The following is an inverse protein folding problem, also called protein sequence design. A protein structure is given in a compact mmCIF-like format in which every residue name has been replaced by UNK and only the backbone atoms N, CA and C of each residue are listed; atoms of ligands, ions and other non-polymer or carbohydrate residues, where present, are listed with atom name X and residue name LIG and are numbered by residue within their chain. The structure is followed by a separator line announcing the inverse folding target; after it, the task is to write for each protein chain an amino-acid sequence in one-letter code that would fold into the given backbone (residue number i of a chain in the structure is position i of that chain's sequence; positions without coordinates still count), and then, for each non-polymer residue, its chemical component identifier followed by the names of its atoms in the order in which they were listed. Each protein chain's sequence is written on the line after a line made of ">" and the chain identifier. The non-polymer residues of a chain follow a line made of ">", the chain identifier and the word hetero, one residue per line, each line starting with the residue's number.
data_IF_557698563335
#
_entry.id   IF_557698563335
#
_cell.length_a   1.000
_cell.length_b   1.000
_cell.length_c   1.000
_cell.angle_alpha   90.00
_cell.angle_beta   90.00
_cell.angle_gamma   90.00
#
_symmetry.space_group_name_H-M   'P 1'
#
loop_
_entity.id
_entity.type
_entity.pdbx_description
1 polymer ?
#
# COMPACT_ATOMS: atom_id res chain seq x y z
N UNK A 1 7.71 7.71 6.44
CA UNK A 1 7.77 6.52 4.91
C UNK A 1 7.03 6.87 4.13
N UNK A 2 6.15 8.17 4.57
CA UNK A 2 4.94 8.58 3.69
C UNK A 2 5.45 10.11 2.63
N UNK A 3 6.30 10.14 2.77
CA UNK A 3 7.16 11.63 2.41
C UNK A 3 7.48 11.49 0.98
N UNK A 4 7.44 10.45 0.68
CA UNK A 4 7.92 10.19 -0.60
C UNK A 4 7.23 9.62 -2.20
N UNK A 5 5.94 9.55 -1.30
CA UNK A 5 5.04 9.30 -2.41
C UNK A 5 3.28 10.08 -2.32
N UNK A 6 3.21 10.25 -3.94
CA UNK A 6 1.67 11.60 -3.89
C UNK A 6 0.51 11.59 -3.01
N UNK A 7 0.83 10.28 -3.15
CA UNK A 7 -0.79 9.74 -1.99
C UNK A 7 -0.77 10.51 -0.42
N UNK A 8 0.42 10.75 -0.13
CA UNK A 8 0.68 11.27 1.28
C UNK A 8 -0.52 12.08 1.51
N UNK A 9 -1.14 12.92 0.99
CA UNK A 9 -2.16 13.58 0.92
C UNK A 9 -3.55 13.42 1.23
N UNK A 10 -3.80 11.67 1.18
CA UNK A 10 -4.96 10.84 1.49
C UNK A 10 -5.12 11.29 3.19
N UNK A 11 -4.18 10.76 3.69
CA UNK A 11 -4.15 11.26 4.96
C UNK A 11 -4.14 11.88 5.43
N UNK A 12 -4.05 13.07 5.11
CA UNK A 12 -4.79 14.73 5.61
C UNK A 12 -5.99 14.73 5.37
N UNK A 13 -6.85 14.69 3.75
CA UNK A 13 -7.58 14.43 3.89
C UNK A 13 -8.38 13.64 4.92
N UNK A 14 -8.12 12.44 5.27
CA UNK A 14 -8.81 11.28 6.45
C UNK A 14 -8.70 12.02 7.63
N UNK A 15 -7.85 13.16 7.72
CA UNK A 15 -7.92 14.28 9.44
C UNK A 15 -8.85 15.21 8.91
N UNK A 16 -8.67 15.60 8.15
CA UNK A 16 -9.39 17.41 7.86
C UNK A 16 -11.22 16.82 7.73
N UNK A 17 -11.30 15.58 7.36
CA UNK A 17 -12.58 14.88 7.12
C UNK A 17 -13.37 14.54 8.81
N UNK A 18 -12.74 14.12 9.27
CA UNK A 18 -12.56 13.56 10.67
C UNK A 18 -12.57 14.59 11.52
N UNK A 19 -12.31 16.23 11.74
CA UNK A 19 -12.01 16.90 12.44
C UNK A 19 -13.60 17.88 11.89
N UNK A 20 -13.46 18.12 10.71
CA UNK A 20 -14.44 18.68 10.10
C UNK A 20 -16.59 18.05 10.68
N UNK A 21 -16.23 16.64 10.85
CA UNK A 21 -17.87 16.06 11.19
C UNK A 21 -17.60 16.16 12.39
N UNK A 22 -16.50 16.10 13.46
CA UNK A 22 -16.23 16.44 14.65
C UNK A 22 -16.80 18.14 15.35
N UNK A 23 -16.42 19.04 14.69
CA UNK A 23 -16.47 20.14 14.68
C UNK A 23 -18.19 20.86 14.36
N UNK A 24 -18.35 19.65 13.26
CA UNK A 24 -20.04 19.69 12.87
C UNK A 24 -20.78 19.31 13.95
N UNK A 25 -20.57 18.81 14.98
CA UNK A 25 -21.78 17.82 15.95
C UNK A 25 -22.08 18.89 16.98
N UNK A 26 -23.07 18.69 17.13
CA UNK A 26 -23.60 19.79 18.42
C UNK A 26 -22.64 19.08 19.81
N UNK A 27 -21.42 19.68 19.66
CA UNK A 27 -21.09 19.92 20.76
C UNK A 27 -21.19 21.80 21.61
N UNK A 28 -20.91 21.49 22.73
CA UNK A 28 -21.12 22.48 23.52
C UNK A 28 -19.66 23.28 23.36
N UNK A 29 -19.81 25.01 23.32
CA UNK A 29 -19.18 25.82 22.74
C UNK A 29 -17.45 25.70 23.46
N UNK A 30 -16.85 25.28 24.28
CA UNK A 30 -16.13 24.96 24.66
C UNK A 30 -15.39 23.63 24.22
N UNK A 31 -16.10 22.45 24.12
CA UNK A 31 -15.74 21.39 23.43
C UNK A 31 -15.60 21.88 22.29
N UNK A 32 -16.09 22.37 21.27
CA UNK A 32 -16.08 23.36 19.94
C UNK A 32 -14.59 23.84 19.77
N UNK A 33 -14.92 24.50 20.74
CA UNK A 33 -13.26 25.70 20.47
C UNK A 33 -11.57 24.19 20.95
N UNK A 34 -12.06 23.69 21.65
CA UNK A 34 -10.90 22.46 21.86
C UNK A 34 -11.00 21.88 20.30
N UNK A 35 -11.78 21.14 19.81
CA UNK A 35 -11.77 20.61 18.48
C UNK A 35 -11.41 21.48 17.58
N UNK A 36 -11.62 22.80 17.51
CA UNK A 36 -11.18 23.25 16.45
C UNK A 36 -9.86 23.76 16.28
N UNK A 37 -9.39 23.90 17.88
CA UNK A 37 -7.80 23.98 17.81
C UNK A 37 -7.02 23.13 17.54
N UNK A 38 -7.42 21.61 17.76
CA UNK A 38 -6.49 20.03 17.76
C UNK A 38 -6.39 19.88 16.11
N UNK A 39 -7.99 20.46 15.64
CA UNK A 39 -8.33 20.44 14.09
C UNK A 39 -7.45 21.15 13.61
N UNK A 40 -7.07 22.17 13.61
CA UNK A 40 -6.69 23.59 12.66
C UNK A 40 -4.42 23.09 13.18
N UNK A 41 -4.32 22.80 14.75
CA UNK A 41 -2.84 21.93 14.60
C UNK A 41 -2.74 20.60 14.06
N UNK A 42 -3.73 19.73 13.79
CA UNK A 42 -3.65 18.14 13.12
C UNK A 42 -3.40 18.81 11.71
N UNK A 43 -4.52 19.25 11.21
CA UNK A 43 -4.21 19.88 9.33
C UNK A 43 -3.71 20.42 9.48
N UNK A 44 -2.89 21.79 10.00
CA UNK A 44 -1.94 22.49 9.78
C UNK A 44 -0.53 21.63 9.88
N UNK A 45 -0.33 21.01 10.80
CA UNK A 45 1.18 20.08 10.71
C UNK A 45 1.05 19.26 9.40
N UNK A 46 0.13 18.12 9.47
CA UNK A 46 -0.02 17.45 8.06
C UNK A 46 -0.05 17.95 7.14
N UNK A 47 -0.59 19.89 6.81
CA UNK A 47 0.21 20.31 5.74
C UNK A 47 1.01 20.62 5.34
N UNK A 48 1.90 21.02 6.61
CA UNK A 48 3.19 21.54 6.48
C UNK A 48 4.21 19.70 5.75
N UNK A 49 3.64 18.95 6.58
CA UNK A 49 4.66 17.22 6.11
C UNK A 49 4.25 17.28 4.53
N UNK A 50 2.94 17.40 4.24
CA UNK A 50 2.54 17.48 2.44
C UNK A 50 3.51 18.36 1.59
N UNK A 51 3.45 19.48 2.35
CA UNK A 51 3.96 20.65 1.34
C UNK A 51 5.77 20.32 1.46
N UNK A 52 5.61 19.58 2.45
CA UNK A 52 7.80 19.27 2.69
C UNK A 52 7.54 18.03 1.55
N UNK A 53 6.89 16.97 1.41
CA UNK A 53 6.80 15.80 0.70
C UNK A 53 6.99 16.46 -0.77
N UNK A 54 6.19 17.03 -0.91
CA UNK A 54 6.17 17.86 -2.51
C UNK A 54 6.97 18.22 -3.02
N UNK A 55 8.00 19.12 -2.09
CA UNK A 55 8.85 20.19 -2.48
C UNK A 55 10.06 19.31 -2.52
N UNK A 56 10.26 17.58 -2.10
CA UNK A 56 11.24 16.96 -2.04
C UNK A 56 11.12 16.05 -3.02
N UNK A 57 10.10 15.75 -3.66
CA UNK A 57 9.40 15.40 -5.13
C UNK A 57 9.67 16.17 -6.53
N UNK A 58 9.39 17.39 -6.06
CA UNK A 58 9.26 18.69 -7.01
C UNK A 58 10.52 18.48 -7.64
N UNK A 59 11.52 18.28 -6.36
CA UNK A 59 13.45 18.95 -6.38
C UNK A 59 13.73 17.69 -6.81
N UNK A 60 13.88 16.70 -6.64
CA UNK A 60 14.52 15.09 -6.88
C UNK A 60 14.29 14.24 -7.60
N UNK A 61 12.77 14.47 -7.91
CA UNK A 61 12.04 14.13 -9.47
C UNK A 61 11.18 14.50 -10.22
N UNK A 62 11.18 15.53 -11.07
CA UNK A 62 10.70 16.55 -11.78
C UNK A 62 9.87 15.75 -13.35
N UNK A 63 10.95 14.28 -13.25
CA UNK A 63 10.14 13.77 -14.35
C UNK A 63 9.06 13.01 -13.97
N UNK A 64 9.40 12.63 -12.67
CA UNK A 64 7.67 11.83 -12.55
C UNK A 64 7.02 12.63 -12.04
N UNK A 65 6.69 13.56 -11.46
CA UNK A 65 5.81 14.57 -11.57
C UNK A 65 5.12 15.02 -12.68
N UNK A 66 6.03 15.26 -13.61
CA UNK A 66 5.55 15.63 -15.47
C UNK A 66 4.85 14.62 -15.59
N UNK A 67 5.05 13.44 -15.37
CA UNK A 67 4.26 12.06 -16.17
C UNK A 67 2.88 11.95 -14.95
N UNK A 68 3.04 11.88 -14.20
CA UNK A 68 2.16 11.70 -12.98
C UNK A 68 0.78 13.20 -12.61
N UNK A 69 1.07 14.17 -13.53
CA UNK A 69 1.17 16.10 -13.13
C UNK A 69 -0.61 15.95 -12.91
N UNK A 70 -1.14 15.10 -13.97
CA UNK A 70 -2.93 15.49 -14.09
C UNK A 70 -3.74 14.66 -12.62
N UNK A 71 -2.56 13.32 -12.59
CA UNK A 71 -3.09 12.86 -11.28
C UNK A 71 -2.68 13.37 -9.87
N UNK A 72 -1.52 14.27 -9.73
CA UNK A 72 -0.97 15.01 -8.49
C UNK A 72 -1.94 16.51 -7.84
N UNK A 73 -2.42 16.74 -9.51
CA UNK A 73 -3.19 18.00 -9.60
C UNK A 73 -4.90 17.44 -9.05
N UNK A 74 -5.03 16.64 -9.39
CA UNK A 74 -6.46 16.27 -8.81
C UNK A 74 -6.57 15.97 -7.31
N UNK A 75 -5.55 15.16 -7.08
CA UNK A 75 -5.29 14.80 -5.76
C UNK A 75 -5.22 16.13 -4.95
N UNK A 76 -4.30 17.25 -5.44
CA UNK A 76 -4.12 18.17 -4.32
C UNK A 76 -5.12 19.25 -4.35
N UNK A 77 -5.73 19.07 -5.50
CA UNK A 77 -7.15 20.27 -5.61
C UNK A 77 -8.38 19.56 -4.73
N UNK A 78 -8.55 18.09 -4.71
CA UNK A 78 -9.55 17.72 -4.05
C UNK A 78 -9.07 17.77 -2.55
N UNK A 79 -7.88 17.46 -1.97
CA UNK A 79 -6.94 17.45 -0.74
C UNK A 79 -7.21 19.15 -0.31
N UNK A 80 -7.26 20.05 -0.89
CA UNK A 80 -7.29 21.36 -0.78
C UNK A 80 -8.27 21.80 -0.53
N UNK A 81 -9.49 21.23 -1.24
CA UNK A 81 -10.84 21.43 -0.89
C UNK A 81 -11.27 21.00 0.10
N UNK A 82 -11.26 19.73 0.55
CA UNK A 82 -11.61 19.26 1.56
C UNK A 82 -11.39 19.98 2.33
N UNK A 83 -10.25 20.24 3.21
CA UNK A 83 -9.39 20.93 4.08
C UNK A 83 -9.86 22.12 3.92
N UNK A 84 -10.45 22.54 2.82
CA UNK A 84 -10.74 24.34 2.83
C UNK A 84 -12.46 24.36 3.83
N UNK A 85 -13.45 23.24 3.04
CA UNK A 85 -14.75 22.98 3.81
C UNK A 85 -14.36 22.44 5.30
N UNK A 86 -13.59 21.92 5.47
CA UNK A 86 -13.15 21.49 7.07
C UNK A 86 -12.79 22.97 7.89
N UNK A 87 -12.51 23.79 7.58
CA UNK A 87 -11.82 24.68 8.10
C UNK A 87 -12.78 25.89 8.18
N UNK A 88 -13.65 25.95 7.20
CA UNK A 88 -14.66 26.67 7.06
C UNK A 88 -15.80 25.87 8.15
N UNK A 89 -16.39 24.89 7.95
CA UNK A 89 -17.18 24.15 8.98
C UNK A 89 -16.93 24.71 10.28
N UNK A 90 -15.62 24.75 10.75
CA UNK A 90 -14.81 24.65 12.08
C UNK A 90 -14.91 26.03 12.24
N UNK A 91 -14.83 27.10 11.71
CA UNK A 91 -14.47 28.64 11.72
C UNK A 91 -16.27 28.99 11.64
N UNK A 92 -16.77 28.84 10.94
CA UNK A 92 -18.26 29.57 10.96
C UNK A 92 -18.55 29.68 12.01
N UNK A 93 -19.52 31.08 12.56
CA UNK A 93 -20.38 31.14 13.64
C UNK A 93 -21.33 30.03 13.62
N UNK A 94 -21.48 29.15 14.90
CA UNK A 94 -22.31 28.48 14.92
C UNK A 94 -24.08 28.91 15.01
N UNK A 95 -24.14 29.99 14.60
CA UNK A 95 -25.77 30.40 14.17
C UNK A 95 -25.97 29.71 12.14
N UNK A 96 -25.17 30.00 11.45
CA UNK A 96 -25.37 29.54 10.29
C UNK A 96 -25.88 28.15 9.97
N UNK A 97 -24.80 27.25 10.73
CA UNK A 97 -25.36 25.87 10.71
C UNK A 97 -26.73 25.66 11.76
N UNK A 98 -26.81 26.50 12.55
CA UNK A 98 -27.63 25.72 13.83
C UNK A 98 -28.90 25.03 13.20
N UNK A 99 -29.93 25.66 12.33
CA UNK A 99 -30.85 24.81 11.91
C UNK A 99 -30.70 23.54 11.27
N UNK A 100 -29.76 23.14 10.28
CA UNK A 100 -28.93 22.00 10.14
C UNK A 100 -28.54 20.66 10.92
N UNK A 101 -28.06 21.60 12.12
CA UNK A 101 -27.14 20.80 13.28
C UNK A 101 -28.25 20.28 14.08
N UNK A 102 -29.69 20.95 13.76
CA UNK A 102 -30.84 20.16 14.74
C UNK A 102 -31.85 19.36 14.20
N UNK A 103 -31.76 19.69 13.03
CA UNK A 103 -32.57 18.75 12.39
C UNK A 103 -31.70 17.27 12.08
N UNK A 104 -29.94 17.26 12.11
CA UNK A 104 -29.17 15.98 12.22
C UNK A 104 -29.36 15.65 13.52
N UNK A 105 -29.10 16.53 14.19
CA UNK A 105 -29.29 15.85 15.72
C UNK A 105 -30.83 15.07 16.22
N UNK A 106 -31.68 15.88 15.50
CA UNK A 106 -33.40 14.97 15.85
C UNK A 106 -33.25 13.43 15.37
N UNK A 107 -32.32 13.55 14.14
CA UNK A 107 -32.78 12.06 13.40
C UNK A 107 -31.71 11.24 13.50
N UNK A 108 -30.76 11.67 14.61
CA UNK A 108 -29.33 11.10 14.57
C UNK A 108 -28.96 9.88 14.64
N UNK A 109 -30.30 8.90 15.33
CA UNK A 109 -30.55 7.49 15.32
C UNK A 109 -30.52 6.47 14.31
N UNK A 110 -31.21 7.37 13.51
CA UNK A 110 -31.73 6.66 12.35
C UNK A 110 -30.31 6.84 11.23
N UNK A 111 -29.88 8.68 11.29
CA UNK A 111 -28.60 8.62 10.64
C UNK A 111 -27.60 7.39 11.05
N UNK A 112 -27.37 7.30 12.32
CA UNK A 112 -26.26 6.20 12.86
C UNK A 112 -26.64 5.02 12.47
N UNK A 113 -27.93 4.68 11.97
CA UNK A 113 -28.18 2.98 11.23
C UNK A 113 -28.27 3.32 10.23
N UNK A 114 -28.39 4.31 9.29
CA UNK A 114 -28.37 4.28 7.77
C UNK A 114 -26.60 4.32 7.55
N UNK A 115 -25.83 5.12 8.47
CA UNK A 115 -23.98 4.84 8.37
C UNK A 115 -23.95 3.53 8.53
N UNK A 116 -24.14 2.53 9.73
CA UNK A 116 -23.70 1.51 9.86
C UNK A 116 -24.39 0.80 8.51
N UNK A 117 -25.10 0.86 8.17
CA UNK A 117 -26.46 0.04 6.65
C UNK A 117 -25.04 -0.03 5.93
N UNK A 118 -24.93 1.51 5.84
CA UNK A 118 -24.18 1.90 4.24
C UNK A 118 -22.50 0.98 4.65
N UNK A 119 -21.98 1.18 5.92
CA UNK A 119 -20.86 -0.02 5.74
C UNK A 119 -20.87 -0.78 5.50
N UNK A 120 -22.14 -2.08 5.76
CA UNK A 120 -22.49 -2.97 5.92
C UNK A 120 -22.63 -3.59 3.95
N UNK A 121 -23.80 -2.66 3.83
CA UNK A 121 -23.49 -2.92 2.12
C UNK A 121 -22.34 -2.33 0.96
N UNK A 122 -21.46 -1.66 1.53
CA UNK A 122 -20.27 -1.22 1.34
C UNK A 122 -19.35 -2.50 0.76
N UNK A 123 -19.60 -3.22 2.03
CA UNK A 123 -18.72 -4.70 2.52
C UNK A 123 -19.27 -5.95 1.74
N UNK A 124 -20.35 -6.04 1.48
CA UNK A 124 -21.29 -6.54 1.19
C UNK A 124 -20.96 -6.46 -0.91
N UNK A 125 -21.11 -4.98 -1.22
CA UNK A 125 -20.75 -5.05 -2.24
C UNK A 125 -19.38 -5.03 -3.19
N UNK A 126 -18.34 -5.46 -2.08
CA UNK A 126 -16.53 -5.26 -2.42
C UNK A 126 -16.82 -6.89 -2.20
N UNK A 127 -17.27 -7.35 -1.48
CA UNK A 127 -17.32 -8.86 -1.52
C UNK A 127 -17.98 -9.74 -2.28
N UNK A 128 -18.97 -9.55 -2.91
CA UNK A 128 -19.81 -9.56 -4.48
C UNK A 128 -19.16 -9.24 -5.86
N UNK A 129 -18.57 -7.97 -5.74
CA UNK A 129 -17.59 -7.53 -6.85
C UNK A 129 -17.56 -8.32 -7.66
N UNK A 130 -16.43 -9.36 -7.92
CA UNK A 130 -16.29 -10.15 -8.52
C UNK A 130 -17.29 -11.09 -9.28
N UNK A 131 -18.17 -11.00 -8.58
CA UNK A 131 -19.88 -11.39 -9.63
C UNK A 131 -20.66 -11.07 -10.35
N UNK A 132 -20.15 -9.75 -10.66
CA UNK A 132 -20.82 -8.84 -11.66
C UNK A 132 -19.99 -7.78 -11.99
N UNK A 133 -18.67 -7.51 -11.84
CA UNK A 133 -17.35 -6.70 -12.19
C UNK A 133 -16.38 -7.01 -12.05
N UNK A 134 -15.71 -7.00 -13.70
CA UNK A 134 -14.07 -7.37 -13.46
C UNK A 134 -13.29 -5.86 -14.11
N UNK A 135 -12.14 -5.59 -13.24
CA UNK A 135 -11.47 -4.22 -13.74
C UNK A 135 -10.76 -4.27 -15.27
N UNK A 136 -10.22 -3.28 -15.90
CA UNK A 136 -9.87 -3.60 -16.95
C UNK A 136 -8.89 -2.52 -17.29
N UNK A 137 -8.36 -1.90 -16.45
CA UNK A 137 -6.85 -0.91 -16.15
C UNK A 137 -5.52 -1.38 -16.60
N UNK A 138 -5.22 -2.00 -16.75
CA UNK A 138 -3.86 -2.70 -17.02
C UNK A 138 -3.85 -1.95 -19.01
N UNK A 139 -2.52 -1.39 -19.21
CA UNK A 139 -2.49 -1.10 -20.61
C UNK A 139 -2.14 -2.54 -21.21
N UNK A 140 -2.29 -3.07 -22.26
CA UNK A 140 -1.94 -4.44 -22.79
C UNK A 140 -0.52 -4.61 -23.52
N UNK A 141 -0.52 -3.00 -23.84
CA UNK A 141 0.46 -3.17 -24.75
C UNK A 141 1.75 -2.81 -24.52
N UNK A 142 2.18 -2.77 -22.82
CA UNK A 142 3.33 -2.61 -21.81
C UNK A 142 3.35 -3.45 -21.50
N UNK A 143 5.03 -3.82 -20.68
CA UNK A 143 5.33 -4.59 -20.00
C UNK A 143 4.50 -4.93 -18.59
N UNK A 144 3.49 -3.94 -18.44
CA UNK A 144 2.52 -4.61 -17.22
C UNK A 144 1.64 -5.72 -18.09
N UNK A 145 0.86 -5.39 -19.03
CA UNK A 145 0.00 -6.25 -19.78
C UNK A 145 0.72 -7.36 -19.87
N UNK A 146 2.04 -7.41 -20.33
CA UNK A 146 2.74 -9.05 -20.62
C UNK A 146 2.82 -9.65 -19.52
N UNK A 147 3.01 -8.89 -18.09
CA UNK A 147 3.11 -9.74 -17.07
C UNK A 147 2.12 -10.68 -16.28
N UNK A 148 0.53 -9.50 -16.57
CA UNK A 148 -0.16 -10.13 -16.03
C UNK A 148 -1.00 -11.19 -16.93
N UNK A 149 -0.20 -11.72 -18.67
CA UNK A 149 -1.20 -12.97 -19.08
C UNK A 149 0.06 -13.72 -19.12
N UNK A 150 1.59 -13.40 -18.38
CA UNK A 150 2.48 -15.05 -18.03
C UNK A 150 1.60 -15.74 -16.31
N UNK A 151 1.43 -13.87 -15.82
CA UNK A 151 0.77 -15.20 -13.94
C UNK A 151 -0.78 -15.85 -14.83
N UNK A 152 -1.29 -14.80 -15.66
CA UNK A 152 -2.71 -15.53 -16.33
C UNK A 152 -2.06 -17.45 -16.77
N UNK A 153 -1.73 -17.22 -17.62
CA UNK A 153 -0.78 -18.60 -17.96
C UNK A 153 -0.62 -19.63 -17.13
N UNK A 154 0.16 -19.09 -16.05
CA UNK A 154 0.46 -19.75 -14.85
C UNK A 154 -0.53 -20.53 -14.12
N UNK A 155 -1.46 -19.35 -13.60
CA UNK A 155 -2.75 -19.60 -12.50
C UNK A 155 -3.72 -20.55 -13.75
N UNK A 156 -3.45 -21.08 -14.88
CA UNK A 156 -4.72 -21.18 -16.11
C UNK A 156 -5.91 -20.82 -15.91
N UNK A 157 -5.60 -19.11 -15.59
CA UNK A 157 -6.45 -18.32 -16.11
C UNK A 157 -7.05 -17.65 -18.06
N UNK A 158 -7.97 -17.43 -18.13
CA UNK A 158 -8.45 -17.27 -19.42
C UNK A 158 -7.14 -16.02 -19.92
N UNK A 159 -6.40 -15.73 -20.64
CA UNK A 159 -5.49 -14.73 -21.45
C UNK A 159 -5.97 -13.27 -21.26
N UNK A 160 -6.62 -12.18 -19.88
CA UNK A 160 -6.77 -11.09 -20.62
C UNK A 160 -5.95 -10.42 -19.83
N UNK A 161 -4.97 -9.65 -20.45
CA UNK A 161 -3.89 -8.41 -20.79
C UNK A 161 -4.20 -7.41 -19.86
N UNK A 162 -5.29 -7.22 -19.86
CA UNK A 162 -6.27 -5.60 -19.62
C UNK A 162 -6.28 -5.84 -17.89
N UNK A 163 -7.02 -7.25 -17.69
CA UNK A 163 -7.57 -7.43 -16.45
C UNK A 163 -6.47 -7.18 -15.56
N UNK A 164 -7.30 -6.22 -14.29
CA UNK A 164 -6.51 -5.86 -13.31
C UNK A 164 -6.63 -6.60 -12.00
N UNK A 165 -7.46 -7.14 -11.78
CA UNK A 165 -8.31 -7.65 -11.00
C UNK A 165 -8.71 -6.78 -9.57
N UNK A 166 -8.99 -5.88 -9.77
CA UNK A 166 -9.16 -4.99 -8.82
C UNK A 166 -10.86 -5.53 -8.09
N UNK A 167 -11.12 -6.43 -8.97
CA UNK A 167 -12.50 -6.64 -8.44
C UNK A 167 -12.71 -7.74 -7.29
N UNK A 168 -10.87 -8.46 -7.14
CA UNK A 168 -10.68 -9.45 -6.08
C UNK A 168 -10.11 -8.79 -4.81
N UNK A 169 -9.91 -7.40 -5.25
CA UNK A 169 -8.98 -6.60 -3.40
C UNK A 169 -9.58 -7.02 -1.93
N UNK A 170 -11.17 -7.69 -1.72
CA UNK A 170 -11.37 -7.43 -0.62
C UNK A 170 -11.44 -9.46 -0.59
N UNK A 171 -11.28 -9.93 -1.59
CA UNK A 171 -11.00 -11.53 -1.44
C UNK A 171 -8.90 -11.64 -1.09
N UNK A 172 -8.43 -10.40 -1.46
CA UNK A 172 -7.02 -10.28 -1.37
C UNK A 172 -6.70 -9.92 0.40
N UNK A 173 -7.91 -9.56 0.88
CA UNK A 173 -7.49 -9.12 1.97
C UNK A 173 -8.39 -9.83 3.12
N UNK A 174 -9.15 -10.89 2.66
CA UNK A 174 -9.03 -12.15 3.08
C UNK A 174 -8.22 -13.38 3.43
N UNK A 175 -7.60 -13.48 1.65
CA UNK A 175 -6.49 -14.06 1.70
C UNK A 175 -5.39 -14.38 2.61
N UNK A 176 -5.12 -12.98 3.39
CA UNK A 176 -3.98 -12.53 4.17
C UNK A 176 -4.60 -12.78 5.72
N UNK A 177 -5.83 -11.72 5.67
CA UNK A 177 -6.75 -11.45 7.33
C UNK A 177 -7.08 -12.27 7.66
N UNK A 178 -7.79 -13.47 7.02
CA UNK A 178 -9.08 -14.68 6.83
C UNK A 178 -10.46 -14.01 6.99
N UNK A 179 -11.36 -14.75 6.71
CA UNK A 179 -12.88 -14.27 6.57
C UNK A 179 -13.37 -13.85 7.74
N UNK A 180 -12.96 -14.63 8.77
CA UNK A 180 -13.51 -13.72 10.03
C UNK A 180 -13.02 -12.67 10.44
N UNK A 181 -11.97 -12.20 10.44
CA UNK A 181 -11.22 -10.31 10.08
C UNK A 181 -12.00 -9.65 9.12
N UNK A 182 -12.56 -9.95 8.16
CA UNK A 182 -13.55 -9.34 7.28
C UNK A 182 -14.61 -8.82 7.55
N UNK A 183 -15.14 -9.95 8.17
CA UNK A 183 -16.45 -9.62 8.47
C UNK A 183 -16.65 -8.94 10.20
N UNK A 184 -15.82 -9.64 11.07
CA UNK A 184 -15.43 -8.45 12.28
C UNK A 184 -14.76 -7.40 11.87
N UNK A 185 -14.42 -7.20 10.33
CA UNK A 185 -13.85 -5.72 10.50
C UNK A 185 -14.58 -4.99 9.92
N UNK A 186 -15.68 -5.32 8.81
CA UNK A 186 -17.02 -4.36 8.65
C UNK A 186 -17.80 -4.30 9.86
N UNK A 187 -18.09 -5.59 10.61
CA UNK A 187 -18.87 -5.27 11.66
C UNK A 187 -18.55 -4.04 12.90
N UNK A 188 -17.32 -4.20 12.88
CA UNK A 188 -17.07 -2.90 13.88
C UNK A 188 -16.71 -1.88 13.52
N UNK A 189 -16.57 -1.36 11.82
CA UNK A 189 -16.48 -0.42 11.40
C UNK A 189 -18.01 0.34 11.62
N UNK A 190 -18.85 -0.88 11.38
CA UNK A 190 -20.19 -0.26 11.31
C UNK A 190 -20.91 0.47 12.91
N UNK A 191 -20.32 -0.61 13.95
CA UNK A 191 -20.57 0.23 14.96
C UNK A 191 -19.53 1.36 15.33
N UNK A 192 -18.50 1.10 14.47
CA UNK A 192 -17.83 2.63 15.23
C UNK A 192 -18.77 3.82 14.14
N UNK A 193 -19.54 3.60 12.99
CA UNK A 193 -19.86 4.54 12.41
C UNK A 193 -20.92 4.63 12.95
N UNK A 194 -22.14 3.87 13.36
CA UNK A 194 -23.18 4.07 14.41
C UNK A 194 -22.76 4.96 15.34
N UNK A 195 -21.75 4.68 16.23
CA UNK A 195 -21.27 5.49 17.42
C UNK A 195 -21.03 6.67 16.88
N UNK A 196 -20.23 7.16 15.79
CA UNK A 196 -19.61 8.41 15.39
C UNK A 196 -20.98 9.12 15.01
N UNK A 197 -22.07 8.72 14.76
CA UNK A 197 -23.28 9.49 14.18
C UNK A 197 -24.23 9.45 15.32
N UNK A 198 -24.53 8.47 16.16
CA UNK A 198 -25.48 8.50 16.84
C UNK A 198 -24.98 8.22 18.38
N UNK A 199 -23.99 8.11 18.32
CA UNK A 199 -23.31 8.52 20.03
C UNK A 199 -23.01 9.87 19.81
N UNK A 200 -22.54 10.51 18.74
CA UNK A 200 -21.43 11.72 18.85
C UNK A 200 -19.95 11.30 19.74
N UNK A 201 -19.64 10.70 18.90
CA UNK A 201 -18.28 10.18 19.85
C UNK A 201 -16.99 10.64 18.77
N UNK A 202 -16.49 11.58 19.08
CA UNK A 202 -15.38 12.16 18.46
C UNK A 202 -13.82 11.35 17.80
N UNK A 203 -13.90 10.33 18.90
CA UNK A 203 -12.82 9.41 18.69
C UNK A 203 -13.32 8.46 17.78
N UNK A 204 -14.72 7.71 17.72
CA UNK A 204 -15.37 6.96 16.55
C UNK A 204 -15.22 7.93 15.02
N UNK A 205 -15.53 9.53 15.11
CA UNK A 205 -15.37 10.14 13.74
C UNK A 205 -14.51 9.78 13.37
N UNK A 206 -13.08 10.97 14.28
CA UNK A 206 -11.78 10.59 13.49
C UNK A 206 -11.29 8.99 13.16
N UNK A 207 -11.77 8.12 14.40
CA UNK A 207 -11.54 6.73 13.79
C UNK A 207 -11.51 5.97 11.93
N UNK A 208 -13.27 6.52 11.67
CA UNK A 208 -14.06 6.12 10.47
C UNK A 208 -13.81 6.97 9.29
N UNK A 209 -13.35 7.99 9.53
CA UNK A 209 -12.87 9.12 8.71
C UNK A 209 -11.37 9.12 8.26
N UNK A 210 -10.16 8.59 9.55
CA UNK A 210 -9.23 7.87 8.63
C UNK A 210 -9.03 7.18 7.94
N UNK A 211 -9.79 6.22 8.59
CA UNK A 211 -9.30 4.50 7.70
C UNK A 211 -10.33 4.55 6.90
N UNK A 212 -11.69 5.27 6.74
CA UNK A 212 -12.38 5.07 5.89
C UNK A 212 -11.44 5.45 3.95
N UNK A 213 -11.08 7.05 4.65
CA UNK A 213 -10.15 7.63 3.29
C UNK A 213 -8.99 7.07 2.79
N UNK A 214 -8.43 6.66 3.42
CA UNK A 214 -7.31 6.29 3.56
C UNK A 214 -7.36 4.30 3.04
N UNK A 215 -8.29 3.79 3.03
CA UNK A 215 -8.91 2.49 2.54
C UNK A 215 -9.63 2.44 1.52
N UNK A 216 -10.34 3.45 0.81
CA UNK A 216 -10.97 3.66 -0.56
C UNK A 216 -10.92 3.27 -1.42
N UNK A 217 -9.28 4.52 -1.27
CA UNK A 217 -8.53 3.72 -2.80
C UNK A 217 -7.83 2.47 -3.06
N UNK A 218 -7.42 1.86 -2.04
CA UNK A 218 -6.40 0.80 -2.65
C UNK A 218 -8.08 -0.71 -2.67
N UNK A 219 -9.26 -0.20 -1.76
CA UNK A 219 -10.26 -1.32 -2.05
C UNK A 219 -10.91 -0.85 -3.42
N UNK A 220 -10.99 0.56 -4.07
CA UNK A 220 -11.70 0.52 -5.15
C UNK A 220 -10.92 -0.11 -6.20
N UNK A 221 -9.43 0.55 -6.55
CA UNK A 221 -8.02 0.58 -7.11
C UNK A 221 -6.99 0.52 -6.82
N UNK A 222 -6.33 -0.75 -6.70
CA UNK A 222 -5.33 -1.13 -6.41
C UNK A 222 -4.41 0.09 -7.25
N UNK A 223 -4.31 0.11 -8.37
CA UNK A 223 -3.71 0.51 -9.26
C UNK A 223 -2.10 -0.26 -10.14
N UNK A 224 -1.86 -1.24 -9.75
CA UNK A 224 -0.86 -2.08 -9.89
C UNK A 224 -0.68 -3.29 -10.40
N UNK A 225 0.33 -3.99 -10.33
CA UNK A 225 0.50 -5.33 -11.55
C UNK A 225 -0.25 -6.35 -10.27
N UNK A 226 -1.20 -7.04 -10.27
CA UNK A 226 -1.87 -8.17 -9.70
C UNK A 226 -1.15 -9.18 -9.12
N UNK A 227 0.34 -9.00 -9.07
CA UNK A 227 1.34 -10.03 -8.40
C UNK A 227 0.34 -9.89 -6.97
N UNK A 228 0.36 -10.83 -6.50
CA UNK A 228 -0.12 -11.33 -4.81
C UNK A 228 0.76 -10.17 -3.82
N UNK A 229 2.10 -10.49 -3.87
CA UNK A 229 3.12 -9.90 -2.76
C UNK A 229 3.13 -8.27 -3.36
N UNK A 230 3.39 -8.10 -4.56
CA UNK A 230 3.19 -6.46 -4.77
C UNK A 230 1.64 -5.25 -4.46
N UNK A 231 0.75 -6.51 -5.15
CA UNK A 231 -0.73 -5.72 -4.71
C UNK A 231 -1.02 -5.42 -3.44
N UNK A 232 -0.40 -7.12 -2.57
CA UNK A 232 -1.28 -6.53 -0.91
C UNK A 232 -0.10 -5.38 -0.39
N UNK A 233 0.71 -5.36 -0.86
CA UNK A 233 1.41 -3.89 -0.11
C UNK A 233 0.69 -2.72 -0.19
N UNK A 234 0.07 -2.54 -1.33
CA UNK A 234 -0.43 -1.62 -0.79
C UNK A 234 -1.51 -1.45 -0.36
N UNK A 235 -2.27 -2.19 0.52
CA UNK A 235 -3.43 -2.41 1.44
C UNK A 235 -2.93 -2.51 2.70
N UNK A 236 -1.71 -2.52 2.95
CA UNK A 236 -0.61 -3.10 4.02
C UNK A 236 -0.50 -2.20 5.06
N UNK A 237 -0.21 -0.58 4.57
CA UNK A 237 -0.41 0.69 5.62
C UNK A 237 -2.07 1.17 6.35
N UNK A 238 -2.96 1.03 5.32
CA UNK A 238 -4.36 1.68 5.67
C UNK A 238 -5.02 0.79 5.97
N UNK A 239 -5.72 -0.07 5.08
CA UNK A 239 -6.74 -0.95 5.21
C UNK A 239 -6.72 -2.34 5.74
N UNK A 240 -5.35 -2.89 6.05
CA UNK A 240 -5.18 -4.22 6.99
C UNK A 240 -5.85 -3.60 8.48
N UNK A 241 -4.32 -2.49 8.75
CA UNK A 241 -4.27 -2.07 10.05
C UNK A 241 -5.77 -1.74 10.59
N UNK A 242 -6.88 -1.23 9.22
CA UNK A 242 -7.90 -0.45 9.60
C UNK A 242 -9.12 -1.07 10.03
N UNK A 243 -8.92 -2.10 9.44
CA UNK A 243 -9.59 -3.76 9.41
C UNK A 243 -9.68 -4.61 10.55
N UNK A 244 -7.90 -4.59 11.54
CA UNK A 244 -8.20 -5.08 12.44
C UNK A 244 -8.39 -4.18 13.62
N UNK A 245 -8.20 -3.26 13.44
CA UNK A 245 -8.54 -2.27 14.22
C UNK A 245 -9.92 -2.33 14.58
N UNK A 246 -11.02 -2.23 13.62
CA UNK A 246 -12.06 -2.50 13.73
C UNK A 246 -12.73 -3.79 14.19
N UNK A 247 -12.17 -4.85 13.72
CA UNK A 247 -12.43 -6.07 14.51
C UNK A 247 -12.43 -6.15 15.75
N UNK A 248 -11.13 -5.13 16.52
CA UNK A 248 -11.24 -5.28 17.89
C UNK A 248 -12.28 -4.68 18.20
N UNK A 249 -13.03 -3.86 18.20
CA UNK A 249 -14.39 -3.32 18.12
C UNK A 249 -15.46 -4.12 18.63
N UNK A 250 -15.38 -4.93 17.44
CA UNK A 250 -16.71 -5.69 17.19
C UNK A 250 -15.97 -7.09 17.91
N UNK A 251 -14.85 -7.80 18.36
CA UNK A 251 -14.74 -8.76 19.28
C UNK A 251 -15.13 -8.13 20.86
N UNK A 252 -14.67 -6.66 21.36
CA UNK A 252 -15.14 -6.10 22.50
C UNK A 252 -16.14 -6.03 22.57
N UNK A 253 -17.07 -5.68 21.11
CA UNK A 253 -18.66 -5.88 21.90
C UNK A 253 -19.41 -7.15 21.92
N UNK A 254 -18.79 -8.22 21.24
CA UNK A 254 -19.34 -9.16 21.04
C UNK A 254 -18.87 -9.80 22.81
N UNK A 255 -17.56 -9.70 23.49
CA UNK A 255 -17.33 -10.54 24.70
C UNK A 255 -18.44 -9.59 26.10
N UNK A 256 -19.20 -8.74 25.32
CA UNK A 256 -19.72 -7.72 26.52
C UNK A 256 -19.26 -6.92 27.28
N UNK A 257 -18.12 -7.19 26.54
CA UNK A 257 -16.44 -5.90 27.84
C UNK A 257 -17.37 -4.23 26.79
N UNK A 258 -18.95 -3.93 27.83
CA UNK A 258 -19.10 -2.83 27.76
C UNK A 258 -18.08 -1.63 27.64
N UNK A 259 -18.21 -1.32 26.03
CA UNK A 259 -17.22 -0.17 25.87
C UNK A 259 -18.10 1.11 26.14
N UNK A 260 -18.91 0.98 26.72
CA UNK A 260 -19.79 1.85 27.06
C UNK A 260 -19.37 1.96 28.67
N UNK A 261 -18.64 1.52 29.46
CA UNK A 261 -18.69 1.84 31.12
C UNK A 261 -17.39 1.92 31.38
N UNK A 262 -16.20 2.22 30.17
CA UNK A 262 -14.77 2.60 30.69
C UNK A 262 -14.27 3.81 29.91
N UNK A 263 -15.06 4.41 29.05
CA UNK A 263 -14.41 5.46 28.18
C UNK A 263 -15.43 6.88 28.39
N UNK A 264 -15.91 6.58 29.69
CA UNK A 264 -16.33 8.37 29.88
C UNK A 264 -14.98 8.93 31.15
N UNK A 265 -14.03 9.74 30.23
CA UNK A 265 -13.13 10.78 30.63
C UNK A 265 -14.36 11.90 31.33
N UNK A 266 -14.36 11.52 32.65
CA UNK A 266 -15.17 12.36 33.25
C UNK A 266 -14.93 11.92 35.01
N UNK A 267 -14.94 12.59 36.00
CA UNK A 267 -15.10 12.44 37.15
C UNK A 267 -15.90 11.58 37.68
N UNK A 268 -15.90 10.23 38.38
CA UNK A 268 -16.16 8.92 38.85
C UNK A 268 -17.35 10.10 39.89
N UNK A 269 -18.51 9.77 39.84
CA UNK A 269 -20.03 9.38 40.91
C UNK A 269 -20.35 8.69 41.15
N UNK A 270 -20.18 7.76 42.16
CA UNK A 270 -20.80 6.40 42.09
C UNK A 270 -21.99 6.76 42.14
N UNK A 271 -23.01 6.16 41.25
CA UNK A 271 -24.70 5.95 41.66
C UNK A 271 -24.77 4.64 42.46
N UNK A 272 -25.05 4.77 44.06
CA UNK A 272 -25.33 3.58 44.52
C UNK A 272 -27.18 3.30 43.93
N UNK A 273 -27.07 2.55 44.30
CA UNK A 273 -28.66 1.78 43.95
C UNK A 273 -28.73 1.77 42.61
N UNK A 274 -29.71 0.27 42.37
CA UNK A 274 -30.55 -0.69 43.17
C UNK A 274 -29.72 -2.13 42.40
N UNK A 275 -30.01 -3.31 42.87
CA UNK A 275 -29.60 -4.61 42.63
C UNK A 275 -31.22 -4.64 41.89
N UNK A 276 -31.50 -5.12 40.30
CA UNK A 276 -32.32 -6.08 40.06
C UNK A 276 -31.25 -7.52 39.29
N UNK A 277 -30.77 -7.87 40.40
CA UNK A 277 -31.22 -9.37 40.03
C UNK A 277 -32.38 -10.50 39.60
N UNK A 278 -32.09 -10.84 38.27
CA UNK A 278 -33.03 -11.29 37.74
C UNK A 278 -32.79 -11.71 36.64
N UNK A 279 -32.24 -13.10 35.39
CA UNK A 279 -32.70 -13.87 34.50
C UNK A 279 -31.77 -13.31 33.57
N UNK A 280 -30.27 -13.75 33.55
CA UNK A 280 -29.44 -14.00 32.37
C UNK A 280 -28.37 -14.31 32.57
N UNK A 281 -28.17 -15.65 33.08
CA UNK A 281 -27.00 -16.52 33.48
C UNK A 281 -26.47 -17.13 32.70
N UNK A 282 -27.33 -17.82 31.75
CA UNK A 282 -26.94 -18.48 31.03
C UNK A 282 -26.33 -18.49 29.83
N UNK A 283 -27.26 -17.17 29.12
CA UNK A 283 -26.29 -16.38 28.00
C UNK A 283 -25.00 -15.29 28.57
N UNK A 284 -24.42 -16.07 29.78
CA UNK A 284 -23.16 -14.87 29.80
C UNK A 284 -21.51 -15.34 29.56
N UNK A 285 -21.85 -16.61 29.56
CA UNK A 285 -20.40 -17.40 29.18
C UNK A 285 -20.40 -17.79 27.80
N UNK A 286 -20.89 -18.10 26.89
CA UNK A 286 -21.22 -18.34 25.44
C UNK A 286 -20.35 -17.32 24.78
N UNK A 287 -20.98 -16.10 24.59
CA UNK A 287 -20.59 -14.45 24.36
C UNK A 287 -18.79 -14.40 24.58
N UNK A 288 -18.82 -14.30 26.05
CA UNK A 288 -16.99 -14.36 25.89
C UNK A 288 -16.29 -15.35 25.28
N UNK A 289 -16.48 -16.60 25.16
CA UNK A 289 -16.33 -17.35 24.85
C UNK A 289 -15.96 -17.44 23.39
N UNK A 290 -17.47 -17.34 22.44
CA UNK A 290 -17.44 -16.61 21.63
C UNK A 290 -16.50 -16.20 20.79
N UNK A 291 -16.10 -14.88 21.60
CA UNK A 291 -15.36 -13.79 21.11
C UNK A 291 -13.87 -14.34 21.37
N UNK A 292 -13.95 -15.05 22.24
CA UNK A 292 -12.17 -15.34 22.23
C UNK A 292 -11.56 -16.83 21.34
N UNK A 293 -12.85 -17.47 20.85
CA UNK A 293 -12.47 -18.51 19.30
C UNK A 293 -12.39 -17.55 18.38
N UNK A 294 -13.42 -16.24 18.39
CA UNK A 294 -13.07 -15.49 16.89
C UNK A 294 -11.59 -14.60 17.25
N UNK A 295 -11.36 -13.75 18.41
CA UNK A 295 -9.96 -14.04 18.62
C UNK A 295 -8.72 -14.32 18.21
N UNK A 296 -8.75 -15.75 18.37
CA UNK A 296 -8.05 -16.94 18.42
C UNK A 296 -7.88 -16.84 16.90
N UNK A 297 -9.20 -16.85 16.02
CA UNK A 297 -9.23 -16.90 14.64
C UNK A 297 -8.28 -16.31 13.95
N UNK A 298 -8.41 -14.71 14.48
CA UNK A 298 -7.87 -13.60 13.80
C UNK A 298 -6.43 -13.11 13.95
N UNK A 299 -5.89 -14.40 14.73
CA UNK A 299 -4.53 -14.36 15.70
C UNK A 299 -3.84 -15.80 14.39
N UNK A 300 -4.45 -16.69 14.61
CA UNK A 300 -4.34 -17.78 13.89
C UNK A 300 -3.98 -17.85 12.56
N UNK A 301 -4.80 -17.39 11.80
CA UNK A 301 -5.31 -17.52 10.89
C UNK A 301 -3.84 -16.87 9.95
N UNK A 302 -3.92 -15.68 9.97
CA UNK A 302 -2.51 -14.81 9.89
C UNK A 302 -1.26 -15.34 9.67
N UNK A 303 -1.19 -16.21 10.90
CA UNK A 303 0.05 -17.15 11.54
C UNK A 303 0.00 -17.91 10.53
N UNK A 304 -0.83 -18.71 10.40
CA UNK A 304 -0.95 -19.67 9.17
C UNK A 304 -0.45 -19.74 7.99
N UNK A 305 -1.28 -18.55 7.16
CA UNK A 305 -1.07 -18.13 6.20
C UNK A 305 0.74 -17.63 5.69
N UNK A 306 0.88 -16.81 6.89
CA UNK A 306 2.40 -16.39 6.32
C UNK A 306 3.19 -17.31 7.05
N UNK A 307 3.18 -18.41 7.69
CA UNK A 307 4.42 -19.29 7.94
C UNK A 307 5.16 -19.95 6.33
N UNK A 308 4.64 -19.97 5.19
CA UNK A 308 5.83 -20.14 4.45
C UNK A 308 6.60 -18.74 4.00
N UNK A 309 6.75 -17.94 4.01
CA UNK A 309 7.05 -16.61 3.86
C UNK A 309 7.84 -15.92 4.71
N UNK A 310 7.47 -16.52 6.48
CA UNK A 310 8.14 -15.70 6.89
C UNK A 310 9.21 -15.71 7.44
N UNK A 311 10.18 -16.11 7.21
CA UNK A 311 11.60 -16.27 7.17
C UNK A 311 11.90 -15.95 5.75
N UNK A 312 11.49 -16.07 4.80
CA UNK A 312 12.30 -15.57 3.18
C UNK A 312 12.48 -14.23 2.81
N UNK A 313 13.75 -13.75 3.08
CA UNK A 313 13.97 -12.55 2.40
C UNK A 313 13.88 -12.17 1.54
N UNK A 314 13.19 -11.74 0.40
CA UNK A 314 12.73 -11.28 -0.68
C UNK A 314 14.12 -10.79 -1.70
N UNK A 315 14.75 -11.20 -2.67
CA UNK A 315 16.05 -10.88 -3.22
C UNK A 315 17.49 -11.14 -2.24
N UNK A 316 17.29 -11.85 -1.11
CA UNK A 316 18.66 -11.84 -0.06
C UNK A 316 19.88 -12.41 -1.37
N UNK A 317 20.76 -11.89 -0.65
CA UNK A 317 22.24 -12.14 -1.24
C UNK A 317 22.69 -10.61 -2.50
N UNK A 318 21.71 -10.02 -2.77
CA UNK A 318 21.62 -9.47 -4.30
C UNK A 318 22.52 -8.01 -4.16
N UNK A 319 22.48 -7.62 -2.81
CA UNK A 319 22.98 -6.71 -2.19
C UNK A 319 24.95 -6.96 -2.08
N UNK A 320 25.41 -8.07 -1.88
CA UNK A 320 26.79 -8.91 -1.84
C UNK A 320 26.95 -8.82 -3.18
N UNK A 321 26.12 -9.51 -4.54
CA UNK A 321 26.15 -9.72 -5.70
C UNK A 321 26.31 -7.88 -6.43
N UNK A 322 25.74 -7.21 -6.24
CA UNK A 322 26.09 -5.82 -6.04
C UNK A 322 27.52 -5.10 -5.70
N UNK A 323 27.81 -5.33 -4.95
CA UNK A 323 29.18 -4.61 -4.45
C UNK A 323 29.95 -5.89 -5.25
N UNK A 324 29.71 -6.79 -5.47
CA UNK A 324 31.17 -7.38 -6.43
C UNK A 324 30.99 -7.23 -7.53
N UNK A 325 30.06 -6.77 -8.27
CA UNK A 325 30.34 -6.52 -9.34
C UNK A 325 30.39 -4.58 -9.94
N UNK A 326 30.13 -3.99 -8.73
CA UNK A 326 31.32 -2.74 -8.10
C UNK A 326 32.60 -2.79 -8.37
N UNK A 327 33.08 -4.04 -6.96
CA UNK A 327 34.52 -3.97 -7.09
C UNK A 327 35.09 -4.35 -8.27
N UNK A 328 34.70 -5.51 -9.18
CA UNK A 328 35.01 -5.73 -10.20
C UNK A 328 34.98 -4.79 -11.92
N UNK A 329 33.76 -3.40 -11.53
CA UNK A 329 34.22 -2.54 -12.42
C UNK A 329 35.22 -1.65 -11.65
N UNK A 330 35.53 -1.16 -10.38
CA UNK A 330 36.72 -0.62 -10.21
C UNK A 330 38.04 -1.53 -10.41
N UNK A 331 38.29 -2.25 -10.31
CA UNK A 331 39.21 -3.18 -10.12
C UNK A 331 39.64 -3.09 -11.99
N UNK A 332 38.47 -3.03 -12.89
CA UNK A 332 38.81 -2.53 -14.29
C UNK A 332 39.29 -1.30 -14.77
N UNK A 333 38.69 0.33 -13.65
CA UNK A 333 39.05 1.45 -13.90
C UNK A 333 37.66 1.91 -14.81
N UNK A 334 36.74 1.19 -14.96
CA UNK A 334 35.50 1.68 -15.53
C UNK A 334 34.62 2.44 -15.17
N UNK A 335 34.63 3.68 -15.34
CA UNK A 335 33.18 4.51 -15.54
C UNK A 335 32.17 4.64 -16.17
N UNK A 336 31.97 3.55 -17.32
CA UNK A 336 31.11 3.38 -18.38
C UNK A 336 30.51 2.01 -18.39
N UNK A 337 29.67 1.62 -18.52
CA UNK A 337 28.51 0.53 -18.77
C UNK A 337 27.72 0.17 -19.58
N UNK A 338 27.75 -0.53 -20.68
CA UNK A 338 26.42 -1.00 -20.65
C UNK A 338 25.90 -2.37 -20.46
N UNK A 339 24.64 -2.45 -20.16
CA UNK A 339 23.77 -3.11 -19.32
C UNK A 339 22.71 -4.07 -20.57
N UNK A 340 22.96 -4.85 -21.04
CA UNK A 340 22.00 -5.62 -21.82
C UNK A 340 20.79 -6.19 -20.72
N UNK A 341 19.98 -5.97 -20.89
CA UNK A 341 18.24 -6.64 -20.23
C UNK A 341 18.70 -8.21 -20.49
N UNK A 342 18.83 -9.04 -19.36
CA UNK A 342 18.12 -10.18 -19.30
C UNK A 342 17.90 -10.80 -18.14
N UNK A 343 16.73 -11.17 -18.35
CA UNK A 343 15.52 -11.65 -17.69
C UNK A 343 16.34 -12.94 -16.23
N UNK A 344 16.22 -12.34 -14.80
CA UNK A 344 14.58 -11.78 -14.56
C UNK A 344 14.95 -10.29 -13.88
N UNK A 345 15.93 -9.57 -14.22
CA UNK A 345 16.52 -8.55 -13.45
C UNK A 345 16.58 -6.88 -14.28
N UNK A 346 15.73 -5.95 -13.68
CA UNK A 346 16.03 -4.88 -14.29
C UNK A 346 17.74 -4.55 -13.07
N UNK A 347 18.79 -4.05 -13.66
CA UNK A 347 20.29 -3.58 -12.81
C UNK A 347 20.50 -2.16 -13.37
N UNK A 348 20.21 -1.65 -14.07
CA UNK A 348 20.43 -0.07 -14.68
C UNK A 348 20.51 0.29 -13.53
N UNK A 349 19.40 0.48 -12.36
CA UNK A 349 19.75 1.09 -11.09
C UNK A 349 20.10 1.16 -10.32
N UNK A 350 20.61 -0.60 -9.98
CA UNK A 350 21.67 -0.55 -9.30
C UNK A 350 22.65 -0.47 -9.67
N UNK A 351 23.62 -0.59 -11.01
CA UNK A 351 24.37 0.30 -11.35
C UNK A 351 24.85 2.00 -11.28
N UNK A 352 23.74 2.26 -11.46
CA UNK A 352 23.62 3.81 -11.49
C UNK A 352 23.94 3.90 -9.77
N UNK A 353 23.18 4.15 -8.65
CA UNK A 353 22.88 4.36 -7.80
C UNK A 353 24.28 3.36 -6.47
N UNK A 354 24.87 2.18 -6.98
CA UNK A 354 25.30 1.50 -6.08
C UNK A 354 26.61 1.92 -6.16
N UNK A 355 27.02 1.86 -7.62
CA UNK A 355 28.67 1.65 -8.37
C UNK A 355 28.12 2.77 -9.08
N UNK A 356 28.37 3.67 -8.88
CA UNK A 356 28.14 5.29 -9.37
C UNK A 356 28.52 5.52 -10.64
N UNK A 357 28.46 4.43 -11.51
CA UNK A 357 28.60 4.48 -13.09
C UNK A 357 27.70 5.18 -14.24
N UNK A 358 28.05 5.68 -14.90
CA UNK A 358 27.38 6.04 -16.47
C UNK A 358 26.84 4.64 -17.02
N UNK A 359 25.43 4.27 -16.79
CA UNK A 359 24.87 2.96 -17.43
C UNK A 359 24.16 3.52 -18.87
N UNK A 360 24.42 2.35 -20.09
CA UNK A 360 23.19 2.79 -20.83
C UNK A 360 22.85 1.46 -21.12
N UNK A 361 20.93 1.01 -21.07
CA UNK A 361 20.46 -0.27 -21.07
C UNK A 361 19.77 -0.29 -22.21
N UNK A 362 20.37 -1.69 -22.66
CA UNK A 362 19.81 -2.13 -23.67
C UNK A 362 18.81 -3.46 -23.48
N UNK A 363 17.55 -3.17 -24.66
CA UNK A 363 16.73 -4.31 -24.43
C UNK A 363 16.82 -5.57 -25.27
N UNK A 364 17.69 -5.58 -26.28
CA UNK A 364 18.16 -6.83 -26.99
C UNK A 364 19.76 -6.61 -26.76
N UNK A 365 20.20 -8.28 -27.45
CA UNK A 365 21.64 -8.37 -27.51
C UNK A 365 22.12 -7.10 -28.76
N UNK A 366 22.97 -6.43 -28.28
CA UNK A 366 23.80 -5.96 -29.41
C UNK A 366 24.52 -6.29 -30.22
N UNK A 367 24.63 -5.52 -31.63
CA UNK A 367 25.47 -6.65 -32.31
C UNK A 367 27.24 -5.67 -31.87
N UNK A 368 27.67 -6.01 -32.36
CA UNK A 368 29.24 -5.66 -32.55
C UNK A 368 29.43 -3.77 -33.11
N UNK A 369 28.71 -3.68 -34.01
CA UNK A 369 28.52 -2.46 -34.52
C UNK A 369 27.77 -1.16 -33.84
N UNK A 370 27.13 -1.97 -33.16
CA UNK A 370 26.22 -0.94 -31.60
C UNK A 370 27.07 -0.80 -30.48
N UNK A 371 27.96 -1.90 -30.48
CA UNK A 371 29.03 -1.45 -29.08
C UNK A 371 30.02 -1.03 -29.47
N UNK A 372 30.80 -0.61 -30.68
CA UNK A 372 31.51 0.44 -31.17
C UNK A 372 31.21 1.54 -31.32
N UNK A 373 29.54 1.74 -32.06
CA UNK A 373 29.29 3.13 -32.05
C UNK A 373 29.06 3.58 -30.17
N UNK A 374 28.53 2.98 -29.49
CA UNK A 374 28.58 3.25 -28.34
C UNK A 374 29.34 4.04 -27.54
N UNK A 375 30.58 3.10 -27.45
CA UNK A 375 32.01 3.43 -27.15
C UNK A 375 32.73 4.67 -27.70
N UNK A 376 32.18 4.33 -29.07
CA UNK A 376 32.70 5.98 -29.99
C UNK A 376 32.20 7.05 -30.00
N UNK A 377 30.82 7.15 -28.94
CA UNK A 377 29.83 8.14 -28.84
C UNK A 377 30.45 8.69 -27.79
N UNK A 378 30.79 7.83 -26.77
CA UNK A 378 31.81 8.05 -24.87
C UNK A 378 33.37 8.47 -25.28
N UNK A 379 33.68 9.04 -26.52
CA UNK A 379 34.82 9.51 -26.93
C UNK A 379 36.38 8.22 -26.91
N UNK A 380 35.90 7.06 -26.81
CA UNK A 380 36.81 5.61 -27.74
C UNK A 380 37.35 5.10 -25.93
N UNK A 381 36.64 6.01 -24.95
CA UNK A 381 37.18 5.29 -23.25
C UNK A 381 36.39 3.74 -22.91
N UNK A 382 37.42 3.11 -22.14
CA UNK A 382 36.73 2.23 -21.75
C UNK A 382 35.77 1.94 -21.15
N UNK A 383 35.14 0.70 -21.93
CA UNK A 383 33.40 0.74 -21.64
C UNK A 383 33.56 -0.89 -21.29
N UNK A 384 32.68 -1.42 -19.99
CA UNK A 384 32.22 -2.68 -19.77
C UNK A 384 30.75 -3.00 -20.39
N UNK A 385 30.78 -3.84 -20.29
CA UNK A 385 29.84 -4.96 -21.47
C UNK A 385 29.48 -6.01 -19.80
N UNK A 386 27.83 -5.62 -19.41
CA UNK A 386 27.51 -6.80 -18.62
C UNK A 386 25.91 -7.06 -18.66
N UNK A 387 26.45 -8.10 -18.70
CA UNK A 387 24.46 -8.79 -18.64
C UNK A 387 24.92 -10.35 -17.48
N UNK A 388 23.68 -10.48 -17.11
CA UNK A 388 23.36 -12.02 -16.76
C UNK A 388 23.74 -13.43 -17.55
N UNK A 389 23.21 -12.94 -18.99
CA UNK A 389 22.96 -13.86 -19.99
C UNK A 389 24.73 -13.85 -20.97
N UNK A 390 25.64 -15.11 -20.86
CA UNK A 390 26.58 -14.55 -21.45
C UNK A 390 26.43 -14.55 -22.70
N UNK A 391 25.34 -15.27 -23.56
CA UNK A 391 24.58 -15.19 -24.87
C UNK A 391 24.69 -13.98 -25.68
N UNK A 392 24.65 -12.88 -24.81
CA UNK A 392 24.33 -11.72 -25.00
C UNK A 392 25.11 -10.56 -25.91
N UNK A 393 26.21 -11.18 -25.82
CA UNK A 393 27.74 -10.58 -26.18
C UNK A 393 28.85 -10.80 -27.14
N UNK A 394 29.01 -9.93 -28.42
CA UNK A 394 29.79 -10.78 -28.73
C UNK A 394 31.59 -10.96 -28.63
N UNK A 395 31.42 -12.28 -27.71
CA UNK A 395 32.97 -12.43 -27.35
C UNK A 395 34.13 -12.88 -28.34
N UNK A 396 35.42 -12.08 -28.19
CA UNK A 396 36.29 -12.48 -28.98
C UNK A 396 37.32 -12.92 -27.92
N UNK A 397 38.32 -13.75 -27.95
CA UNK A 397 39.17 -14.40 -27.30
C UNK A 397 38.65 -15.22 -26.16
N UNK A 398 37.69 -15.88 -26.19
CA UNK A 398 37.03 -16.69 -25.59
C UNK A 398 35.68 -16.23 -24.58
N UNK A 399 35.20 -16.96 -23.88
CA UNK A 399 34.53 -16.45 -22.89
C UNK A 399 34.75 -16.67 -21.73
N UNK A 400 34.19 -15.80 -20.68
CA UNK A 400 35.30 -15.71 -19.41
C UNK A 400 34.88 -16.88 -18.88
N UNK A 401 35.92 -17.19 -18.00
CA UNK A 401 35.61 -18.37 -17.35
C UNK A 401 34.68 -18.64 -15.90
N UNK A 402 34.41 -17.38 -15.51
CA UNK A 402 33.17 -17.27 -14.08
C UNK A 402 32.27 -15.99 -14.28
N UNK A 403 31.39 -15.68 -14.08
CA UNK A 403 30.50 -15.10 -13.79
C UNK A 403 30.69 -13.95 -12.37
N UNK A 404 30.60 -12.92 -12.18
CA UNK A 404 30.69 -12.41 -10.95
C UNK A 404 29.70 -12.08 -10.30
N UNK A 405 30.08 -12.71 -8.85
CA UNK A 405 28.79 -12.02 -7.66
C UNK A 405 27.97 -13.53 -7.54
N UNK A 406 27.99 -14.71 -8.56
CA UNK A 406 27.07 -15.41 -8.69
C UNK A 406 26.42 -15.70 -7.43
N UNK A 407 24.94 -15.37 -7.02
CA UNK A 407 23.99 -16.33 -5.93
C UNK A 407 22.70 -16.39 -6.40
N UNK A 408 22.25 -17.62 -5.41
CA UNK A 408 21.29 -18.07 -5.51
C UNK A 408 20.17 -16.74 -4.61
N UNK A 409 19.54 -15.92 -5.76
CA UNK A 409 18.49 -15.25 -4.74
C UNK A 409 16.88 -15.99 -4.40
N UNK A 410 16.18 -15.32 -3.65
CA UNK A 410 14.85 -16.36 -3.18
C UNK A 410 13.57 -14.76 -3.03
N UNK A 411 12.62 -15.68 -3.88
CA UNK A 411 11.39 -14.72 -4.09
C UNK A 411 10.25 -15.42 -3.74
N UNK A 412 9.11 -14.96 -3.17
CA UNK A 412 7.84 -15.40 -2.87
C UNK A 412 7.53 -16.09 -4.28
N UNK A 413 6.59 -16.75 -4.20
CA UNK A 413 6.07 -17.22 -5.72
C UNK A 413 5.17 -16.53 -5.99
N UNK A 414 5.15 -15.86 -7.58
CA UNK A 414 4.58 -15.35 -8.17
C UNK A 414 3.18 -15.51 -8.77
N UNK A 415 1.76 -15.14 -7.90
CA UNK A 415 0.50 -15.98 -8.08
C UNK A 415 -0.75 -14.90 -8.61
N UNK A 416 -1.69 -14.92 -9.23
CA UNK A 416 -3.04 -13.99 -9.15
C UNK A 416 -3.75 -14.40 -8.46
N UNK A 417 -3.91 -15.84 -7.49
CA UNK A 417 -5.21 -16.64 -6.97
C UNK A 417 -4.24 -17.01 -5.68
N UNK A 418 -4.92 -16.90 -4.31
CA UNK A 418 -4.37 -17.13 -3.48
C UNK A 418 -3.17 -16.17 -2.82
N UNK A 419 -2.94 -16.20 -1.51
CA UNK A 419 -1.46 -16.11 -0.77
C UNK A 419 -0.70 -16.33 -1.21
N UNK A 420 0.57 -16.29 -1.88
CA UNK A 420 1.77 -17.58 -1.85
C UNK A 420 2.02 -18.60 -1.25
N UNK A 421 2.03 -19.36 -1.87
CA UNK A 421 2.90 -20.63 -0.71
C UNK A 421 4.11 -21.69 -1.34
N UNK A 422 4.62 -21.03 -2.51
CA UNK A 422 5.88 -21.27 -2.84
C UNK A 422 7.28 -20.41 -2.49
N UNK A 423 8.19 -20.71 -2.56
CA UNK A 423 9.58 -19.76 -2.45
C UNK A 423 9.85 -20.24 -3.35
N UNK A 424 10.46 -19.40 -5.09
CA UNK A 424 11.12 -19.75 -5.94
C UNK A 424 12.22 -19.19 -5.74
N UNK A 425 13.19 -20.24 -6.05
CA UNK A 425 14.55 -19.62 -5.87
C UNK A 425 15.43 -19.57 -7.18
N UNK A 426 16.01 -18.45 -7.70
CA UNK A 426 17.03 -17.78 -8.45
C UNK A 426 18.38 -17.93 -8.98
N UNK A 427 19.11 -19.24 -9.43
CA UNK A 427 20.65 -18.51 -9.24
C UNK A 427 20.74 -17.64 -10.51
N UNK A 428 21.40 -16.12 -10.08
CA UNK A 428 22.19 -15.64 -11.05
C UNK A 428 23.51 -14.90 -11.14
N UNK A 429 24.17 -14.56 -12.23
CA UNK A 429 26.01 -13.95 -12.13
C UNK A 429 26.04 -13.50 -13.25
N UNK A 430 26.70 -11.94 -12.96
CA UNK A 430 26.74 -11.20 -14.05
C UNK A 430 27.92 -11.22 -15.14
N UNK A 431 28.31 -12.00 -16.55
CA UNK A 431 29.17 -12.24 -16.93
C UNK A 431 29.46 -10.16 -17.33
N UNK A 432 30.99 -9.78 -17.04
CA UNK A 432 31.71 -8.64 -17.40
C UNK A 432 32.54 -8.87 -18.43
N UNK A 433 32.76 -7.76 -19.40
CA UNK A 433 33.98 -7.73 -20.03
C UNK A 433 33.85 -6.53 -20.54
N UNK A 434 35.17 -6.33 -22.07
CA UNK A 434 35.53 -4.88 -21.97
C UNK A 434 35.55 -4.64 -23.63
N UNK A 435 34.64 -3.66 -24.18
CA UNK A 435 33.68 -3.63 -25.48
C UNK A 435 35.68 -2.54 -26.15
N UNK A 436 35.68 -3.62 -27.00
CA UNK A 436 36.64 -3.48 -27.68
C UNK A 436 36.60 -1.91 -28.95
N UNK A 437 37.49 -1.48 -30.07
CA UNK A 437 37.76 -0.83 -30.71
C UNK A 437 36.39 -1.06 -31.87
N UNK A 438 36.63 -2.23 -32.31
CA UNK A 438 35.99 -3.02 -33.32
C UNK A 438 34.49 -3.63 -32.61
N UNK A 439 34.32 -3.31 -31.35
CA UNK A 439 32.83 -3.56 -31.05
C UNK A 439 32.51 -4.87 -30.38
N UNK A 440 33.84 -5.79 -30.53
CA UNK A 440 33.96 -7.56 -29.76
C UNK A 440 33.77 -6.81 -28.16
N UNK A 441 33.71 -8.40 -27.53
CA UNK A 441 34.00 -8.05 -26.04
C UNK A 441 34.68 -9.18 -25.37
N UNK A 442 36.07 -8.53 -24.61
CA UNK A 442 37.05 -9.24 -24.37
C UNK A 442 36.62 -9.78 -23.23
N UNK A 443 36.90 -11.39 -22.11
CA UNK A 443 36.70 -11.36 -20.76
C UNK A 443 37.30 -10.24 -20.07
N UNK A 444 36.61 -9.84 -19.16
CA UNK A 444 37.41 -9.06 -17.50
C UNK A 444 38.76 -10.21 -17.16
N UNK A 445 39.83 -9.99 -16.90
CA UNK A 445 40.92 -10.64 -16.39
C UNK A 445 40.36 -11.38 -15.48
#
# INVERSE_FOLDING_TARGET
>A
MGAARIDGAVALVGLAVGYALVGASPLGRADRRAAARAGVAAVGAGAVLVALGTTDVLRLSPEYVRVHSSQLTGLLTAAALVVLVAVVTLVLPGRALAGLRRVVHGRRRGLGTAAAAVVVVVGLGLATRPLWWEGRFTDPTTGFGYAVQVLQQAAGQPLDAARSYDEQTLAWVAWYLGVPVVVLGFAGLALLARRAVAGRDPAATLLVAVIGVAAVFPLVRVSITPDQIWAVRRLLPATFPGLLLAATVALAALAGSGVRRRWRYGPYRPSRGTSRTGARAVGSVARPLGAGVLALAVVAFPVTTWRPGASVVELSGRATQAHAVCDALADLGVERVVWTHSSPFRYLATLRVVCDVEVVELLEPPSAADLAAIRAAWGGEPVAALSFDLADYPWSGGVPDAGVGGVTSTTLGRTLVGAPRTVDSTWSEVWVGLVQQDGTVTPSP
#
